data_IF_727754874248
#
_entry.id   IF_727754874248
#
_cell.length_a   1.000
_cell.length_b   1.000
_cell.length_c   1.000
_cell.angle_alpha   90.00
_cell.angle_beta   90.00
_cell.angle_gamma   90.00
#
_symmetry.space_group_name_H-M   'P 1'
#
loop_
_entity.id
_entity.type
_entity.pdbx_description
1 polymer ?
#
# COMPACT_ATOMS: atom_id res chain seq x y z
N UNK A 1 -2.24 26.54 -18.22
CA UNK A 1 -1.24 26.03 -17.49
C UNK A 1 -1.62 25.40 -16.26
N UNK A 2 -1.31 26.60 -15.29
CA UNK A 2 -1.70 26.05 -13.69
C UNK A 2 -3.41 25.57 -13.49
N UNK A 3 -4.56 26.06 -14.36
CA UNK A 3 -5.73 25.74 -14.10
C UNK A 3 -5.98 24.74 -14.46
N UNK A 4 -5.70 23.97 -15.71
CA UNK A 4 -5.60 22.77 -16.01
C UNK A 4 -4.71 21.39 -14.77
N UNK A 5 -3.50 21.78 -14.49
CA UNK A 5 -2.84 20.81 -13.69
C UNK A 5 -3.50 20.66 -12.41
N UNK A 6 -3.49 22.31 -12.16
CA UNK A 6 -4.48 22.15 -10.42
C UNK A 6 -6.12 21.70 -10.55
N UNK A 7 -6.94 21.83 -11.68
CA UNK A 7 -7.83 20.92 -12.11
C UNK A 7 -7.65 19.38 -11.73
N UNK A 8 -6.73 19.13 -12.61
CA UNK A 8 -6.56 17.34 -12.72
C UNK A 8 -5.86 16.80 -11.20
N UNK A 9 -5.28 17.24 -10.68
CA UNK A 9 -4.93 17.19 -9.28
C UNK A 9 -6.32 17.29 -8.01
N UNK A 10 -7.27 18.26 -8.57
CA UNK A 10 -8.44 17.78 -7.90
C UNK A 10 -9.29 17.03 -8.08
N UNK A 11 -9.55 16.75 -9.28
CA UNK A 11 -10.22 15.31 -10.13
C UNK A 11 -9.94 14.14 -9.43
N UNK A 12 -8.19 13.78 -9.33
CA UNK A 12 -8.16 12.79 -8.98
C UNK A 12 -7.85 12.83 -7.86
N UNK A 13 -8.07 13.64 -6.81
CA UNK A 13 -7.69 13.68 -5.52
C UNK A 13 -9.18 13.52 -4.63
N UNK A 14 -10.10 13.68 -5.29
CA UNK A 14 -11.52 13.72 -5.21
C UNK A 14 -11.83 11.96 -5.52
N UNK A 15 -11.24 11.82 -6.30
CA UNK A 15 -11.35 10.19 -7.06
C UNK A 15 -10.65 9.42 -5.75
N UNK A 16 -9.59 9.54 -5.55
CA UNK A 16 -8.81 8.65 -4.26
C UNK A 16 -9.54 9.02 -2.91
N UNK A 17 -10.59 10.13 -2.59
CA UNK A 17 -11.06 10.21 -1.64
C UNK A 17 -12.57 9.53 -1.43
N UNK A 18 -13.41 9.41 -3.03
CA UNK A 18 -14.17 8.49 -3.29
C UNK A 18 -14.05 7.31 -3.25
N UNK A 19 -12.57 6.63 -2.63
CA UNK A 19 -12.37 5.11 -3.32
C UNK A 19 -12.01 4.85 -2.02
N UNK A 20 -11.39 5.75 -0.81
CA UNK A 20 -10.83 5.64 0.37
C UNK A 20 -12.54 6.06 1.42
N UNK A 21 -13.42 6.43 1.02
CA UNK A 21 -14.39 6.70 1.75
C UNK A 21 -15.84 5.21 1.28
N UNK A 22 -15.24 4.73 0.19
CA UNK A 22 -16.06 3.72 -0.24
C UNK A 22 -15.86 2.13 1.02
N UNK A 23 -14.02 2.08 0.34
CA UNK A 23 -13.48 1.33 1.51
C UNK A 23 -13.51 1.20 2.97
N UNK A 24 -13.94 3.00 3.16
CA UNK A 24 -14.06 2.84 4.53
C UNK A 24 -15.23 2.50 5.02
N UNK A 25 -16.20 2.62 3.96
CA UNK A 25 -17.78 1.99 4.62
C UNK A 25 -18.49 0.57 4.24
N UNK A 26 -17.36 0.63 3.53
CA UNK A 26 -17.56 -1.11 3.15
C UNK A 26 -17.47 -2.21 4.53
N UNK A 27 -16.22 -1.51 5.55
CA UNK A 27 -15.69 -2.41 6.15
C UNK A 27 -16.66 -1.90 7.61
N UNK A 28 -17.26 -0.61 7.76
CA UNK A 28 -18.15 -0.48 8.84
C UNK A 28 -19.42 -1.18 8.81
N UNK A 29 -19.93 -1.35 7.35
CA UNK A 29 -20.75 -2.28 7.27
C UNK A 29 -20.45 -3.67 7.74
N UNK A 30 -19.34 -4.71 7.26
CA UNK A 30 -19.08 -5.87 7.59
C UNK A 30 -18.32 -5.88 9.45
N UNK A 31 -18.24 -4.88 9.83
CA UNK A 31 -18.19 -4.50 11.65
C UNK A 31 -19.38 -5.09 12.03
N UNK A 32 -20.48 -4.10 11.47
CA UNK A 32 -21.63 -4.14 11.67
C UNK A 32 -22.33 -5.49 12.15
N UNK A 33 -21.81 -6.40 10.98
CA UNK A 33 -22.78 -7.85 10.96
C UNK A 33 -21.77 -8.20 11.64
N UNK A 34 -20.20 -8.07 12.31
CA UNK A 34 -20.00 -9.10 13.09
C UNK A 34 -19.96 -8.44 14.31
N UNK A 35 -20.27 -7.75 15.18
CA UNK A 35 -20.34 -7.32 16.16
C UNK A 35 -21.20 -8.16 17.06
N UNK A 36 -22.51 -9.07 16.11
CA UNK A 36 -23.28 -10.26 16.75
C UNK A 36 -22.73 -11.32 17.20
N UNK A 37 -21.09 -11.27 16.43
CA UNK A 37 -19.98 -12.74 17.05
C UNK A 37 -19.43 -12.43 17.61
N UNK A 38 -19.05 -13.07 19.15
CA UNK A 38 -18.36 -12.51 20.13
C UNK A 38 -16.42 -12.41 20.19
N UNK A 39 -16.20 -12.64 18.79
CA UNK A 39 -14.73 -12.84 18.36
C UNK A 39 -13.97 -11.59 17.38
N UNK A 40 -14.33 -10.67 17.61
CA UNK A 40 -13.71 -9.75 16.35
C UNK A 40 -12.30 -9.68 16.29
N UNK A 41 -11.86 -10.00 14.86
CA UNK A 41 -9.89 -10.09 14.74
C UNK A 41 -9.32 -8.87 14.84
N UNK A 42 -8.02 -8.80 15.12
CA UNK A 42 -7.58 -7.85 15.52
C UNK A 42 -6.44 -7.36 13.68
N UNK A 43 -7.19 -7.92 13.06
CA UNK A 43 -6.91 -8.26 11.79
C UNK A 43 -6.87 -6.78 10.57
N UNK A 44 -9.18 -6.47 11.39
CA UNK A 44 -9.58 -5.23 10.81
C UNK A 44 -8.82 -3.67 10.77
N UNK A 45 -7.88 -3.69 11.55
CA UNK A 45 -7.20 -2.58 12.17
C UNK A 45 -6.20 -1.83 11.17
N UNK A 46 -5.90 -3.22 10.51
CA UNK A 46 -4.87 -2.90 9.53
C UNK A 46 -5.10 -2.21 8.36
N UNK A 47 -6.42 -2.97 7.36
CA UNK A 47 -6.66 -2.40 6.39
C UNK A 47 -8.23 -0.88 6.37
N UNK A 48 -8.18 -0.70 7.75
CA UNK A 48 -8.54 0.16 8.48
C UNK A 48 -7.78 1.72 8.39
N UNK A 49 -6.42 1.40 8.49
CA UNK A 49 -5.15 2.28 8.48
C UNK A 49 -5.15 2.91 7.12
N UNK A 50 -5.10 1.79 6.18
CA UNK A 50 -5.20 2.22 4.67
C UNK A 50 -6.38 2.90 3.98
N UNK A 51 -7.27 2.45 4.63
CA UNK A 51 -8.95 3.53 4.28
C UNK A 51 -8.60 4.77 4.69
N UNK A 52 -8.27 5.28 5.78
CA UNK A 52 -8.02 6.18 6.49
C UNK A 52 -6.79 7.17 5.74
N UNK A 53 -5.84 6.51 5.30
CA UNK A 53 -4.89 7.06 4.75
C UNK A 53 -5.69 7.81 3.08
N UNK A 54 -6.15 6.59 2.59
CA UNK A 54 -6.59 7.27 1.03
C UNK A 54 -7.41 7.99 1.64
N UNK A 55 -7.96 8.38 2.55
CA UNK A 55 -9.59 9.63 2.91
C UNK A 55 -8.16 10.86 2.93
N UNK A 56 -7.22 10.68 4.16
CA UNK A 56 -6.26 11.87 4.41
C UNK A 56 -5.82 12.66 3.16
N UNK A 57 -4.89 11.49 2.50
CA UNK A 57 -4.19 12.00 1.48
C UNK A 57 -5.29 12.69 0.12
N UNK A 58 -6.56 12.01 -0.51
CA UNK A 58 -7.43 12.33 -0.95
C UNK A 58 -8.30 13.56 -0.75
N UNK A 59 -8.25 13.48 0.64
CA UNK A 59 -9.06 15.10 1.42
C UNK A 59 -8.09 16.23 0.83
N UNK A 60 -6.79 15.73 1.42
CA UNK A 60 -5.38 16.89 1.26
C UNK A 60 -5.14 17.24 -0.75
N UNK A 61 -5.24 16.36 -1.02
CA UNK A 61 -5.09 16.60 -2.45
C UNK A 61 -6.57 17.36 -2.88
N UNK A 62 -7.76 16.96 -2.99
CA UNK A 62 -8.53 18.07 -3.11
C UNK A 62 -9.01 19.00 -2.59
N UNK A 63 -8.13 19.19 -1.50
CA UNK A 63 -8.33 20.88 -0.61
C UNK A 63 -7.29 22.03 -1.76
N UNK A 64 -5.74 21.46 -1.67
CA UNK A 64 -4.43 21.75 -2.79
C UNK A 64 -5.52 22.51 -4.06
N UNK A 65 -5.74 21.09 -4.68
CA UNK A 65 -5.94 21.08 -6.35
C UNK A 65 -7.29 22.63 -5.81
N UNK A 66 -8.15 22.39 -5.55
CA UNK A 66 -9.10 23.51 -4.95
C UNK A 66 -8.85 24.84 -5.22
N UNK A 67 -7.46 24.71 -3.82
CA UNK A 67 -7.13 26.66 -3.88
C UNK A 67 -6.13 26.83 -4.81
N UNK A 68 -5.87 25.71 -5.52
CA UNK A 68 -4.60 26.46 -6.80
C UNK A 68 -6.20 26.96 -7.94
N UNK A 69 -7.21 25.98 -8.00
CA UNK A 69 -7.49 26.21 -9.57
C UNK A 69 -8.72 27.47 -8.86
N UNK A 70 -9.10 27.98 -7.78
CA UNK A 70 -9.68 28.80 -7.49
C UNK A 70 -8.96 30.32 -7.01
N UNK A 71 -7.76 30.00 -6.49
CA UNK A 71 -6.95 30.71 -7.12
C UNK A 71 -6.35 31.78 -8.04
N UNK A 72 -6.27 30.65 -9.09
CA UNK A 72 -6.35 31.11 -10.63
C UNK A 72 -7.64 31.74 -10.91
N UNK A 73 -8.52 31.09 -10.71
CA UNK A 73 -9.79 31.46 -11.53
C UNK A 73 -9.89 33.28 -10.99
N UNK A 74 -9.64 33.62 -9.37
CA UNK A 74 -10.60 34.61 -9.17
C UNK A 74 -9.25 35.62 -8.82
N UNK A 75 -8.18 35.40 -9.53
CA UNK A 75 -6.76 35.91 -9.47
C UNK A 75 -6.47 36.52 -8.18
N UNK A 76 -6.55 36.41 -7.16
CA UNK A 76 -6.57 36.46 -5.48
C UNK A 76 -5.14 36.42 -5.06
N UNK A 77 -4.35 37.19 -4.82
CA UNK A 77 -2.63 37.17 -4.44
C UNK A 77 -2.96 36.05 -2.87
N UNK A 78 -3.61 36.78 -2.44
CA UNK A 78 -3.76 35.68 -0.99
C UNK A 78 -4.19 34.59 -0.99
N UNK A 79 -4.79 34.00 -2.41
CA UNK A 79 -5.01 32.31 -2.39
C UNK A 79 -3.49 31.17 -3.13
N UNK A 80 -3.63 32.64 -3.78
CA UNK A 80 -1.76 31.94 -4.88
C UNK A 80 -0.76 31.68 -3.58
N UNK A 81 -0.86 32.93 -2.99
CA UNK A 81 0.19 32.71 -1.81
C UNK A 81 0.12 31.92 -0.62
N UNK A 82 -1.15 31.61 0.11
CA UNK A 82 -1.45 30.10 0.41
C UNK A 82 -1.10 28.86 -0.11
N UNK A 83 -1.98 28.55 -1.31
CA UNK A 83 -1.41 27.54 -2.13
C UNK A 83 0.48 27.56 -2.78
N UNK A 84 1.17 28.72 -2.79
CA UNK A 84 2.42 28.52 -2.88
C UNK A 84 3.17 28.40 -1.23
N UNK A 85 2.57 28.85 -0.39
CA UNK A 85 3.00 28.68 1.31
C UNK A 85 3.16 26.67 1.38
N UNK A 86 1.80 26.38 1.07
CA UNK A 86 1.69 24.95 1.17
C UNK A 86 2.21 24.30 0.75
N UNK A 87 2.85 24.09 -0.73
CA UNK A 87 3.89 23.55 -1.60
C UNK A 87 5.38 23.87 -1.26
N UNK A 88 5.66 25.05 -0.64
CA UNK A 88 6.82 24.98 0.30
C UNK A 88 7.01 24.40 1.36
N UNK A 89 6.05 24.03 2.01
CA UNK A 89 6.09 23.11 2.85
C UNK A 89 6.13 21.82 3.09
N UNK A 90 5.25 21.45 1.95
CA UNK A 90 5.66 20.10 1.31
C UNK A 90 7.00 19.81 0.81
N UNK A 91 7.71 20.61 0.00
CA UNK A 91 8.91 20.39 -0.51
C UNK A 91 10.21 20.72 0.80
N UNK A 92 10.07 21.45 1.74
CA UNK A 92 10.75 21.03 3.34
C UNK A 92 10.52 19.78 4.13
N UNK A 93 9.35 19.29 3.96
CA UNK A 93 9.25 17.91 4.30
C UNK A 93 9.91 17.19 3.67
N UNK A 94 9.99 17.14 2.20
CA UNK A 94 9.78 15.90 1.53
C UNK A 94 11.68 16.19 1.23
N UNK A 95 12.62 17.35 1.43
CA UNK A 95 13.55 17.22 1.72
C UNK A 95 14.23 17.03 2.87
N UNK A 96 13.67 17.03 4.10
CA UNK A 96 13.90 16.36 5.05
C UNK A 96 13.78 15.06 5.25
N UNK A 97 12.84 14.47 4.80
CA UNK A 97 12.42 13.40 4.74
C UNK A 97 13.73 12.22 3.98
N UNK A 98 13.80 12.70 2.60
CA UNK A 98 14.96 12.42 1.93
C UNK A 98 16.36 12.08 2.44
N UNK A 99 16.47 13.28 3.32
CA UNK A 99 18.13 13.47 4.10
C UNK A 99 17.49 12.25 5.16
N UNK A 100 16.49 12.35 5.93
CA UNK A 100 16.71 11.19 6.90
C UNK A 100 16.70 9.68 6.59
N UNK A 101 16.20 9.90 5.30
CA UNK A 101 16.16 8.01 4.30
C UNK A 101 17.29 8.11 3.92
N UNK A 102 18.33 8.81 3.63
CA UNK A 102 20.12 8.58 3.33
C UNK A 102 20.56 8.47 4.53
N UNK A 103 20.59 9.32 5.30
CA UNK A 103 21.22 9.07 6.74
C UNK A 103 21.08 7.77 7.60
N UNK A 104 19.73 7.41 7.57
CA UNK A 104 19.78 6.23 8.52
C UNK A 104 19.50 4.87 7.52
N UNK A 105 19.78 4.96 6.49
CA UNK A 105 20.00 3.98 5.57
C UNK A 105 20.98 2.76 5.99
N UNK A 106 22.14 3.32 7.29
CA UNK A 106 22.72 2.63 8.45
C UNK A 106 22.26 2.04 9.55
N UNK A 107 20.91 2.52 10.17
CA UNK A 107 20.40 2.04 10.98
C UNK A 107 18.95 1.56 11.02
N UNK A 108 18.42 1.94 9.59
CA UNK A 108 17.20 1.20 8.75
C UNK A 108 16.89 -0.16 9.19
N UNK A 109 17.82 -0.91 9.37
CA UNK A 109 17.85 -2.42 9.38
C UNK A 109 16.82 -2.96 10.74
N UNK A 110 17.14 -2.34 11.17
CA UNK A 110 16.48 -2.91 12.78
C UNK A 110 14.85 -1.86 13.00
N UNK A 111 14.57 -1.07 11.90
CA UNK A 111 13.05 -0.55 12.12
C UNK A 111 12.75 -1.48 10.13
N UNK A 112 13.38 -1.50 9.74
CA UNK A 112 13.01 -2.55 8.51
C UNK A 112 12.45 -3.86 8.91
N UNK A 113 13.52 -4.61 9.69
CA UNK A 113 13.22 -5.64 10.21
C UNK A 113 12.12 -6.39 11.00
N UNK A 114 11.89 -4.81 11.43
CA UNK A 114 10.37 -5.20 12.29
C UNK A 114 9.52 -5.51 11.71
N UNK A 115 9.37 -4.10 10.59
CA UNK A 115 8.39 -3.78 9.82
C UNK A 115 8.19 -5.75 8.90
N UNK A 116 9.25 -5.53 8.48
CA UNK A 116 9.54 -7.40 7.38
C UNK A 116 8.65 -8.35 8.23
N UNK A 117 9.21 -8.38 9.83
CA UNK A 117 8.78 -9.96 10.68
C UNK A 117 7.29 -9.58 10.92
N UNK A 118 6.53 -8.11 10.60
CA UNK A 118 5.40 -8.29 11.42
C UNK A 118 4.16 -7.95 9.52
N UNK A 119 4.87 -8.18 8.55
CA UNK A 119 4.17 -8.31 7.22
C UNK A 119 4.20 -9.39 7.05
N UNK A 120 5.65 -10.30 7.21
CA UNK A 120 5.62 -11.88 6.94
C UNK A 120 4.71 -12.82 7.69
N UNK A 121 4.31 -12.26 9.28
CA UNK A 121 3.17 -12.52 10.20
C UNK A 121 2.01 -12.06 9.76
N UNK A 122 1.83 -11.42 9.37
CA UNK A 122 0.33 -11.18 8.85
C UNK A 122 -0.25 -11.96 7.12
N UNK A 123 1.18 -12.15 6.61
CA UNK A 123 0.94 -12.90 5.35
C UNK A 123 0.67 -14.14 5.76
N UNK A 124 1.31 -15.11 6.83
CA UNK A 124 1.18 -16.53 7.67
C UNK A 124 -0.07 -16.14 8.37
N UNK A 125 -0.81 -15.45 8.98
CA UNK A 125 -2.28 -15.38 9.83
C UNK A 125 -3.22 -15.07 8.73
N UNK A 126 -2.89 -14.18 7.76
CA UNK A 126 -4.20 -13.81 7.06
C UNK A 126 -4.30 -14.90 5.54
N UNK A 127 -3.39 -14.98 5.02
CA UNK A 127 -3.39 -15.21 3.81
C UNK A 127 -4.23 -17.01 3.52
N UNK A 128 -5.25 -16.95 3.05
CA UNK A 128 -6.10 -18.16 3.15
C UNK A 128 -7.04 -18.06 3.95
N UNK A 129 -7.03 -17.44 5.13
CA UNK A 129 -8.04 -16.96 6.19
C UNK A 129 -9.38 -15.94 5.95
N UNK A 130 -8.32 -14.74 5.34
CA UNK A 130 -8.98 -13.50 5.01
C UNK A 130 -9.27 -13.49 3.33
N UNK A 131 -10.20 -13.64 2.62
CA UNK A 131 -10.35 -13.41 0.86
C UNK A 131 -9.54 -12.26 0.44
N UNK A 132 -10.72 -11.17 1.25
CA UNK A 132 -9.71 -9.73 0.82
C UNK A 132 -8.45 -9.57 0.91
N UNK A 133 -7.39 -10.11 1.82
CA UNK A 133 -6.70 -9.58 2.43
C UNK A 133 -5.81 -10.83 1.47
N UNK A 134 -5.96 -12.27 0.96
CA UNK A 134 -5.52 -13.30 0.09
C UNK A 134 -5.66 -12.12 -1.36
N UNK A 135 -6.59 -11.65 -1.79
CA UNK A 135 -7.31 -11.19 -3.41
C UNK A 135 -5.86 -10.00 -3.24
N UNK A 136 -5.86 -9.20 -2.32
CA UNK A 136 -4.59 -7.93 -2.66
C UNK A 136 -3.14 -8.95 -2.95
N UNK A 137 -3.05 -9.78 -2.09
CA UNK A 137 -1.43 -10.12 -2.11
C UNK A 137 -1.71 -10.96 -3.50
N UNK A 138 -2.60 -11.53 -3.65
CA UNK A 138 -2.41 -12.29 -5.29
C UNK A 138 -2.59 -11.04 -6.36
N UNK A 139 -2.92 -10.15 -6.48
CA UNK A 139 -2.72 -8.87 -7.20
C UNK A 139 -1.79 -8.22 -6.76
N UNK A 140 -1.03 -8.10 -6.29
CA UNK A 140 0.04 -7.44 -6.00
C UNK A 140 1.54 -8.54 -6.63
N UNK A 141 1.47 -9.81 -6.03
CA UNK A 141 2.62 -10.36 -6.45
C UNK A 141 2.09 -10.91 -7.92
N UNK A 142 1.24 -10.91 -8.17
CA UNK A 142 0.53 -10.70 -10.26
C UNK A 142 1.18 -9.43 -10.98
N UNK A 143 1.15 -8.24 -10.33
CA UNK A 143 1.38 -7.14 -10.71
C UNK A 143 2.70 -6.86 -10.93
N UNK A 144 3.42 -6.80 -9.79
CA UNK A 144 4.70 -6.98 -9.26
C UNK A 144 5.49 -8.07 -10.07
N UNK A 145 5.40 -8.83 -10.21
CA UNK A 145 5.53 -10.11 -10.85
C UNK A 145 6.59 -11.02 -9.30
N UNK A 146 6.52 -10.91 -8.54
CA UNK A 146 7.02 -10.92 -7.46
C UNK A 146 6.08 -12.18 -6.33
N UNK A 147 7.08 -12.82 -5.07
CA UNK A 147 6.58 -14.11 -4.61
C UNK A 147 7.05 -13.42 -2.53
N UNK A 148 5.99 -13.62 -1.90
CA UNK A 148 5.90 -13.22 -0.71
C UNK A 148 6.85 -11.64 -0.05
N UNK A 149 6.59 -11.20 0.75
CA UNK A 149 7.83 -10.44 1.37
C UNK A 149 8.72 -10.37 1.58
N UNK A 150 9.41 -11.32 1.98
CA UNK A 150 10.84 -11.56 1.99
C UNK A 150 10.67 -13.14 1.00
N UNK A 151 10.13 -14.27 1.10
CA UNK A 151 10.10 -15.56 -0.06
C UNK A 151 8.97 -16.08 0.72
N UNK A 152 8.64 -17.29 -0.40
CA UNK A 152 7.72 -18.10 -0.37
C UNK A 152 7.51 -18.96 1.10
N UNK A 153 8.58 -18.87 1.90
CA UNK A 153 8.64 -19.38 3.38
C UNK A 153 7.92 -18.64 3.94
N UNK A 154 6.90 -17.15 3.77
CA UNK A 154 6.49 -16.21 4.49
C UNK A 154 4.93 -16.90 4.39
N UNK A 155 4.97 -17.75 3.57
CA UNK A 155 3.54 -18.26 3.01
C UNK A 155 3.37 -20.21 4.20
N UNK A 156 4.39 -20.72 4.39
CA UNK A 156 4.76 -21.76 4.93
C UNK A 156 3.76 -22.36 5.73
N UNK A 157 2.94 -21.57 6.94
CA UNK A 157 2.42 -21.90 8.43
C UNK A 157 0.69 -21.32 7.39
N UNK A 158 0.87 -20.47 6.92
CA UNK A 158 -0.38 -20.01 6.45
C UNK A 158 -1.64 -20.77 6.31
N UNK A 159 -3.02 -20.38 6.12
CA UNK A 159 -3.97 -21.27 5.76
C UNK A 159 -4.02 -22.01 4.47
N UNK A 160 -4.05 -20.88 4.10
CA UNK A 160 -3.74 -21.41 2.33
C UNK A 160 -2.57 -22.88 1.90
N UNK A 161 -1.29 -23.26 2.50
CA UNK A 161 -0.49 -23.91 2.34
C UNK A 161 -1.01 -25.11 3.46
N UNK A 162 -1.90 -24.74 4.57
CA UNK A 162 -2.00 -26.10 4.83
C UNK A 162 -3.35 -26.75 4.72
N UNK A 163 -4.18 -25.67 3.96
CA UNK A 163 -5.53 -26.40 3.27
C UNK A 163 -4.70 -27.01 1.88
N UNK A 164 -4.17 -26.48 1.23
CA UNK A 164 -4.21 -26.61 -0.14
C UNK A 164 -2.76 -27.85 -0.64
N UNK A 165 -2.25 -27.44 0.65
CA UNK A 165 -0.22 -28.39 -0.02
C UNK A 165 -0.14 -27.80 -0.82
N UNK A 166 0.11 -26.38 -1.26
CA UNK A 166 0.19 -25.97 -2.33
C UNK A 166 0.72 -24.15 -1.88
N UNK A 167 1.73 -23.61 -2.43
CA UNK A 167 2.07 -22.35 -2.89
C UNK A 167 1.21 -21.69 -3.68
N UNK A 168 1.06 -20.27 -3.69
CA UNK A 168 0.67 -19.26 -4.58
C UNK A 168 1.53 -19.53 -6.30
N UNK A 169 0.60 -19.50 -6.87
CA UNK A 169 0.71 -20.15 -8.16
C UNK A 169 1.78 -19.01 -8.88
N UNK A 170 1.79 -17.40 -8.27
CA UNK A 170 3.11 -16.20 -8.88
C UNK A 170 4.54 -16.90 -8.34
N UNK A 171 4.41 -17.81 -7.28
CA UNK A 171 5.36 -18.26 -6.68
C UNK A 171 6.25 -18.99 -7.43
N UNK A 172 5.83 -19.91 -8.64
CA UNK A 172 6.18 -20.66 -9.39
C UNK A 172 6.11 -20.52 -11.01
N UNK A 173 7.47 -20.10 -12.11
CA UNK A 173 6.80 -19.70 -13.18
C UNK A 173 6.96 -20.75 -13.97
N UNK A 174 6.78 -22.35 -13.73
CA UNK A 174 7.12 -23.31 -14.48
C UNK A 174 6.70 -24.73 -14.33
N UNK A 175 5.40 -24.49 -13.30
CA UNK A 175 4.81 -25.92 -13.13
C UNK A 175 3.51 -25.94 -14.10
N UNK A 176 3.92 -27.62 -14.66
CA UNK A 176 2.77 -28.56 -15.35
C UNK A 176 1.64 -28.87 -14.46
N UNK A 177 2.09 -28.05 -13.11
CA UNK A 177 1.41 -29.17 -12.02
C UNK A 177 1.10 -27.95 -10.44
N UNK A 178 0.98 -28.90 -9.44
CA UNK A 178 0.57 -27.56 -8.15
C UNK A 178 1.78 -27.24 -7.84
N UNK A 179 2.04 -25.26 -7.56
CA UNK A 179 3.00 -25.29 -6.67
C UNK A 179 3.48 -25.97 -5.61
N UNK A 180 4.50 -26.48 -5.60
CA UNK A 180 5.03 -27.47 -3.95
C UNK A 180 6.33 -26.31 -3.77
N UNK A 181 6.68 -27.00 -2.54
CA UNK A 181 7.72 -26.67 -2.37
C UNK A 181 9.08 -26.12 -2.90
N UNK A 182 9.00 -27.66 -3.61
CA UNK A 182 10.13 -27.36 -4.67
C UNK A 182 10.55 -26.81 -5.28
N UNK A 183 9.33 -26.35 -5.86
CA UNK A 183 9.21 -25.68 -7.41
C UNK A 183 9.07 -24.24 -6.79
N UNK A 184 8.53 -24.15 -5.90
CA UNK A 184 8.43 -22.66 -5.32
C UNK A 184 10.28 -22.14 -4.82
N UNK A 185 10.89 -22.64 -4.08
CA UNK A 185 12.43 -22.58 -3.21
C UNK A 185 13.10 -22.56 -5.01
N UNK A 186 13.17 -23.19 -5.65
CA UNK A 186 13.83 -23.35 -7.53
C UNK A 186 13.77 -22.11 -7.97
N UNK A 187 12.39 -21.09 -7.98
CA UNK A 187 12.12 -19.75 -8.22
C UNK A 187 12.39 -18.94 -7.66
N UNK A 188 13.56 -18.31 -7.82
CA UNK A 188 14.35 -17.15 -7.27
C UNK A 188 13.40 -16.04 -7.57
N UNK A 189 12.29 -15.60 -7.29
CA UNK A 189 11.60 -14.22 -7.83
C UNK A 189 11.92 -13.27 -7.05
N UNK A 190 11.69 -12.16 -7.56
CA UNK A 190 11.97 -10.83 -6.47
C UNK A 190 10.82 -11.08 -5.54
N UNK A 191 11.34 -10.29 -4.48
CA UNK A 191 10.40 -10.18 -3.40
C UNK A 191 9.77 -8.25 -3.18
N UNK A 192 8.22 -8.96 -2.88
CA UNK A 192 7.16 -8.10 -3.30
C UNK A 192 7.36 -6.78 -1.85
N UNK A 193 8.78 -6.27 -2.14
CA UNK A 193 8.79 -4.91 -1.20
C UNK A 193 9.31 -3.78 -1.95
N UNK A 194 8.86 -2.40 -1.56
CA UNK A 194 8.53 -1.60 -2.50
C UNK A 194 10.22 -0.79 -2.64
N UNK A 195 10.85 -1.46 -1.29
CA UNK A 195 12.52 -1.01 -1.67
C UNK A 195 13.13 -1.46 -2.78
N UNK A 196 12.78 -2.40 -2.80
CA UNK A 196 13.87 -3.51 -3.88
C UNK A 196 13.11 -3.45 -5.13
N UNK A 197 12.21 -2.96 -5.44
CA UNK A 197 11.58 -2.41 -6.78
C UNK A 197 12.11 -1.11 -7.45
N UNK A 198 12.37 -0.41 -6.34
CA UNK A 198 12.75 1.17 -6.73
C UNK A 198 14.28 0.42 -6.84
N UNK A 199 15.19 -0.39 -5.86
CA UNK A 199 16.60 -0.60 -6.20
C UNK A 199 16.83 -0.47 -7.67
N UNK A 200 15.66 -2.17 -8.43
CA UNK A 200 16.04 -2.43 -9.45
C UNK A 200 15.88 -1.13 -10.75
N UNK A 201 14.95 0.12 -10.57
CA UNK A 201 14.98 0.93 -11.33
C UNK A 201 15.90 2.11 -11.11
N UNK A 202 17.24 2.15 -9.93
CA UNK A 202 17.73 2.99 -9.82
C UNK A 202 19.53 2.47 -10.68
N UNK A 203 19.15 0.94 -11.02
CA UNK A 203 20.02 0.23 -11.17
C UNK A 203 20.64 -0.07 -13.07
N UNK A 204 19.61 0.41 -13.75
CA UNK A 204 18.90 0.95 -15.22
C UNK A 204 19.86 2.33 -15.73
#
# INVERSE_FOLDING_TARGET
MMFVFNGVIFLAGAAILAVGIWVAVDRVSLLGFLEHIEDAPPELAQLANVGYLLIGVGAFLTLVGFLGCCGAVKESKCMLLSFFTVVLIIFLVEVAAGVVSILTSFQVQNVLDEIEQKVARSIEDNYGSDESFTSVWNSTMNELKCCGYNNYTDFMNSQFVSTTSSYPVTCCTSSSGPCNEIAAKADVRLVCTVIKAMSNSISL
#
